data_IF_935279146649
#
_entry.id   IF_935279146649
#
_cell.length_a   1.000
_cell.length_b   1.000
_cell.length_c   1.000
_cell.angle_alpha   90.00
_cell.angle_beta   90.00
_cell.angle_gamma   90.00
#
_symmetry.space_group_name_H-M   'P 1'
#
loop_
_entity.id
_entity.type
_entity.pdbx_description
1 polymer ?
#
# COMPACT_ATOMS: atom_id res chain seq x y z
N UNK A 1 -14.85 -19.20 -10.52
CA UNK A 1 -14.62 -17.64 -10.11
C UNK A 1 -13.44 -18.20 -9.40
N UNK A 2 -14.11 -18.90 -8.12
CA UNK A 2 -13.43 -19.51 -6.63
C UNK A 2 -11.87 -20.26 -6.81
N UNK A 3 -11.78 -21.11 -8.38
CA UNK A 3 -10.53 -21.74 -8.32
C UNK A 3 -9.38 -20.39 -8.02
N UNK A 4 -8.26 -21.03 -8.21
CA UNK A 4 -6.69 -20.37 -8.06
C UNK A 4 -6.83 -19.85 -9.30
N UNK A 5 -7.19 -19.89 -10.18
CA UNK A 5 -6.91 -18.99 -11.69
C UNK A 5 -7.62 -18.19 -11.95
N UNK A 6 -9.39 -18.24 -11.73
CA UNK A 6 -9.86 -17.16 -11.51
C UNK A 6 -9.63 -16.18 -10.69
N UNK A 7 -9.34 -16.65 -9.13
CA UNK A 7 -8.78 -15.50 -8.33
C UNK A 7 -7.72 -14.83 -8.73
N UNK A 8 -6.43 -15.57 -9.00
CA UNK A 8 -5.47 -15.03 -9.61
C UNK A 8 -5.77 -13.72 -11.15
N UNK A 9 -6.61 -14.40 -11.53
CA UNK A 9 -6.56 -13.19 -13.05
C UNK A 9 -7.38 -12.03 -12.11
N UNK A 10 -8.61 -12.55 -11.60
CA UNK A 10 -9.38 -11.53 -10.74
C UNK A 10 -8.79 -10.52 -10.19
N UNK A 11 -7.94 -10.83 -9.06
CA UNK A 11 -6.74 -9.78 -7.56
C UNK A 11 -5.60 -9.38 -8.53
N UNK A 12 -4.96 -10.63 -9.76
CA UNK A 12 -3.88 -9.49 -10.53
C UNK A 12 -4.40 -8.78 -11.60
N UNK A 13 -5.64 -8.44 -11.85
CA UNK A 13 -6.28 -7.51 -13.32
C UNK A 13 -6.50 -5.90 -11.09
N UNK A 14 -6.60 -6.46 -10.50
CA UNK A 14 -6.83 -5.17 -9.21
C UNK A 14 -5.41 -4.38 -9.52
N UNK A 15 -4.41 -5.34 -8.67
CA UNK A 15 -2.82 -5.07 -8.87
C UNK A 15 -2.40 -4.55 -9.80
N UNK A 16 -2.34 -4.89 -11.10
CA UNK A 16 -2.10 -4.39 -12.64
C UNK A 16 -2.48 -3.11 -12.89
N UNK A 17 -4.19 -2.37 -12.60
CA UNK A 17 -4.72 -1.37 -13.51
C UNK A 17 -4.04 -0.29 -12.16
N UNK A 18 -3.92 -0.45 -10.79
CA UNK A 18 -3.45 0.52 -9.58
C UNK A 18 -1.92 0.58 -10.48
N UNK A 19 -0.80 -0.46 -10.66
CA UNK A 19 0.50 -0.72 -11.16
C UNK A 19 0.64 0.20 -11.94
N UNK A 20 -0.30 0.41 -12.83
CA UNK A 20 0.22 1.58 -14.24
C UNK A 20 -0.77 2.75 -13.94
N UNK A 21 -0.90 3.04 -13.06
CA UNK A 21 -1.95 4.26 -12.60
C UNK A 21 -3.28 4.31 -12.61
N UNK A 22 -4.12 3.30 -13.01
CA UNK A 22 -5.65 3.08 -13.14
C UNK A 22 -5.65 2.20 -11.73
N UNK A 23 -7.21 3.23 -11.77
CA UNK A 23 -7.66 2.63 -9.89
C UNK A 23 -8.26 1.56 -10.55
N UNK A 24 -7.90 0.61 -10.01
CA UNK A 24 -8.13 -1.07 -10.03
C UNK A 24 -9.61 -1.66 -9.95
N UNK A 25 -9.74 -1.43 -8.71
CA UNK A 25 -11.43 -1.29 -8.22
C UNK A 25 -12.45 -0.99 -8.85
N UNK A 26 -12.03 0.63 -10.08
CA UNK A 26 -13.23 1.19 -10.73
C UNK A 26 -13.33 0.43 -12.06
N UNK A 27 -12.43 -0.44 -12.74
CA UNK A 27 -12.69 -0.93 -13.61
C UNK A 27 -12.76 -2.69 -13.56
N UNK A 28 -12.52 -3.52 -12.62
CA UNK A 28 -12.53 -4.28 -11.96
C UNK A 28 -13.83 -4.88 -11.01
N UNK A 29 -14.12 -4.14 -10.16
CA UNK A 29 -15.10 -4.59 -9.17
C UNK A 29 -16.43 -4.55 -10.07
N UNK A 30 -16.91 -3.82 -10.36
CA UNK A 30 -18.41 -3.29 -11.43
C UNK A 30 -18.47 -4.98 -12.24
N UNK A 31 -17.89 -5.53 -12.52
CA UNK A 31 -17.77 -7.09 -13.25
C UNK A 31 -18.12 -7.81 -11.93
N UNK A 32 -17.55 -7.76 -10.91
CA UNK A 32 -17.57 -8.69 -10.07
C UNK A 32 -18.56 -8.85 -8.62
N UNK A 33 -19.04 -7.30 -8.55
CA UNK A 33 -19.61 -6.82 -7.33
C UNK A 33 -20.83 -8.06 -7.05
N UNK A 34 -21.88 -8.23 -8.09
CA UNK A 34 -22.67 -9.68 -7.96
C UNK A 34 -22.57 -10.73 -7.06
N UNK A 35 -21.23 -11.15 -7.45
CA UNK A 35 -20.52 -12.45 -6.94
C UNK A 35 -20.20 -11.94 -5.69
N UNK A 36 -19.28 -11.21 -5.36
CA UNK A 36 -18.87 -10.84 -4.17
C UNK A 36 -19.81 -10.71 -3.11
N UNK A 37 -20.94 -9.85 -3.03
CA UNK A 37 -22.10 -9.86 -1.94
C UNK A 37 -22.67 -11.12 -2.11
N UNK A 38 -23.01 -11.75 -3.39
CA UNK A 38 -23.76 -12.86 -3.39
C UNK A 38 -23.19 -14.02 -2.37
N UNK A 39 -21.27 -14.48 -2.48
CA UNK A 39 -20.41 -15.30 -1.97
C UNK A 39 -20.74 -14.33 -0.25
N UNK A 40 -20.55 -13.52 0.29
CA UNK A 40 -20.77 -13.15 1.80
C UNK A 40 -22.28 -13.73 2.06
N UNK A 41 -23.32 -13.25 1.42
CA UNK A 41 -24.72 -13.60 1.78
C UNK A 41 -24.71 -15.95 2.18
N UNK A 42 -24.42 -16.00 0.70
CA UNK A 42 -23.77 -17.68 0.98
C UNK A 42 -23.10 -17.63 1.82
N UNK A 43 -22.32 -17.85 2.45
CA UNK A 43 -21.16 -17.55 3.43
C UNK A 43 -21.56 -17.17 5.40
N UNK A 44 -22.37 -16.06 5.39
CA UNK A 44 -23.58 -15.98 6.41
C UNK A 44 -24.46 -17.21 6.61
N UNK A 45 -24.85 -17.69 5.43
CA UNK A 45 -26.04 -18.73 5.62
C UNK A 45 -25.62 -20.03 6.05
N UNK A 46 -24.66 -20.92 5.27
CA UNK A 46 -23.92 -21.57 5.53
C UNK A 46 -23.04 -21.65 6.91
N UNK A 47 -22.89 -20.97 7.35
CA UNK A 47 -22.44 -20.59 9.22
C UNK A 47 -23.52 -20.54 9.88
N UNK A 48 -24.65 -19.88 9.78
CA UNK A 48 -25.98 -19.80 10.46
C UNK A 48 -26.55 -21.42 10.68
N UNK A 49 -26.09 -22.13 9.52
CA UNK A 49 -26.54 -23.65 9.38
C UNK A 49 -25.82 -24.34 10.10
N UNK A 50 -24.61 -23.95 10.69
CA UNK A 50 -23.43 -24.81 11.35
C UNK A 50 -22.42 -25.23 10.47
N UNK A 51 -22.53 -24.94 8.77
CA UNK A 51 -21.51 -25.45 7.66
C UNK A 51 -19.93 -24.55 7.93
N UNK A 52 -19.74 -25.13 6.60
CA UNK A 52 -18.50 -24.11 6.30
C UNK A 52 -18.82 -23.34 5.53
N UNK A 53 -18.33 -22.39 5.85
CA UNK A 53 -18.22 -20.77 4.84
C UNK A 53 -17.03 -20.64 3.66
N UNK A 54 -17.46 -21.61 2.93
CA UNK A 54 -15.73 -21.62 2.26
C UNK A 54 -15.90 -20.40 0.72
N UNK A 55 -16.89 -19.75 0.50
CA UNK A 55 -16.96 -19.26 -0.78
C UNK A 55 -15.56 -17.54 -0.35
N UNK A 56 -14.99 -18.09 -1.53
CA UNK A 56 -13.54 -17.13 -1.33
C UNK A 56 -13.26 -15.63 -2.21
N UNK A 57 -14.33 -15.62 -2.85
CA UNK A 57 -14.67 -14.37 -4.07
C UNK A 57 -15.68 -13.14 -2.96
N UNK A 58 -14.91 -12.88 -1.92
CA UNK A 58 -15.81 -12.04 -1.19
C UNK A 58 -15.28 -10.47 -1.04
N UNK A 59 -16.06 -9.60 -0.72
CA UNK A 59 -15.62 -7.83 -0.25
C UNK A 59 -14.45 -8.12 0.74
N UNK A 60 -14.59 -8.69 2.08
CA UNK A 60 -13.50 -8.40 3.01
C UNK A 60 -12.55 -9.78 2.61
N UNK A 61 -12.16 -10.73 1.44
CA UNK A 61 -10.92 -11.02 1.06
C UNK A 61 -10.15 -9.81 -0.02
N UNK A 62 -11.30 -9.13 -0.78
CA UNK A 62 -10.27 -8.38 -1.54
C UNK A 62 -9.98 -7.58 -0.57
N UNK A 63 -10.40 -6.35 0.28
CA UNK A 63 -9.92 -5.19 1.33
C UNK A 63 -9.28 -5.79 2.50
N UNK A 64 -9.17 -7.35 3.09
CA UNK A 64 -8.12 -7.84 4.13
C UNK A 64 -7.53 -8.78 3.80
N UNK A 65 -7.43 -9.19 2.25
CA UNK A 65 -6.65 -9.89 2.37
C UNK A 65 -5.48 -9.67 1.16
N UNK A 66 -6.36 -9.39 0.20
CA UNK A 66 -5.86 -8.76 -1.37
C UNK A 66 -5.05 -7.11 -1.47
N UNK A 67 -5.58 -6.31 -0.78
CA UNK A 67 -5.06 -4.59 -0.12
C UNK A 67 -5.00 -4.75 1.22
N UNK A 68 -4.64 -5.64 1.70
CA UNK A 68 -4.24 -5.43 3.21
C UNK A 68 -3.13 -4.24 2.95
N UNK A 69 -3.36 -3.11 3.60
CA UNK A 69 -3.06 -1.88 4.34
C UNK A 69 -2.94 -1.15 2.20
N UNK A 70 -3.79 -1.57 2.16
CA UNK A 70 -3.66 -0.83 0.68
C UNK A 70 -3.13 -1.54 -0.71
N UNK A 71 -3.88 -0.94 -1.39
CA UNK A 71 -3.43 -1.92 -3.14
C UNK A 71 -1.85 -2.33 -3.19
N UNK A 72 -1.73 -3.61 -3.52
CA UNK A 72 -0.11 -4.19 -3.57
C UNK A 72 -0.09 -4.99 -2.16
N UNK A 73 -0.74 -5.08 -1.51
CA UNK A 73 -0.65 -5.55 -0.09
C UNK A 73 0.44 -5.13 0.94
N UNK A 74 0.39 -3.68 0.62
CA UNK A 74 1.23 -2.43 0.75
C UNK A 74 1.34 -2.50 2.72
N UNK A 75 0.92 -2.86 3.54
CA UNK A 75 0.89 -2.92 5.11
C UNK A 75 2.22 -3.00 5.52
N UNK A 76 2.79 -3.77 5.09
CA UNK A 76 4.29 -3.89 5.76
C UNK A 76 5.44 -2.45 5.22
N UNK A 77 5.06 -2.41 4.05
CA UNK A 77 5.92 -1.24 3.08
C UNK A 77 6.47 0.29 3.79
N UNK A 78 5.53 0.90 4.82
CA UNK A 78 6.12 1.87 5.43
C UNK A 78 6.51 1.67 6.18
N UNK A 79 6.66 0.44 6.88
CA UNK A 79 7.02 0.13 8.16
C UNK A 79 8.45 -0.66 7.87
N UNK A 80 8.89 -0.74 7.14
CA UNK A 80 10.18 -1.67 5.99
C UNK A 80 11.07 -0.21 5.78
N UNK A 81 10.19 0.79 5.02
CA UNK A 81 10.78 2.19 4.85
C UNK A 81 11.41 2.58 5.78
N UNK A 82 10.86 2.54 7.02
CA UNK A 82 10.84 3.52 8.27
C UNK A 82 12.01 2.72 9.08
N UNK A 83 12.05 1.29 8.98
CA UNK A 83 13.30 0.97 10.32
C UNK A 83 14.29 0.15 9.24
N UNK A 84 13.96 -0.53 7.86
CA UNK A 84 15.02 -1.11 7.64
C UNK A 84 15.71 -0.41 6.24
N UNK A 85 14.99 0.81 5.77
CA UNK A 85 15.94 1.80 4.94
C UNK A 85 16.85 2.63 5.44
N UNK A 86 17.95 2.86 4.31
CA UNK A 86 19.09 3.67 4.94
C UNK A 86 19.06 5.45 4.64
N UNK A 87 18.39 5.56 3.35
CA UNK A 87 18.13 6.98 2.87
C UNK A 87 17.25 7.23 3.38
N UNK A 88 17.42 8.74 4.42
CA UNK A 88 16.86 9.72 5.05
C UNK A 88 15.34 10.06 4.82
N UNK A 89 15.40 10.04 3.13
CA UNK A 89 13.82 10.32 2.40
C UNK A 89 12.99 9.17 2.66
N UNK A 90 13.74 7.89 1.90
CA UNK A 90 13.04 6.96 2.67
C UNK A 90 12.42 6.69 4.00
N UNK A 91 12.92 6.54 5.10
CA UNK A 91 12.58 7.06 6.53
C UNK A 91 11.71 8.03 6.49
N UNK A 92 11.20 8.93 5.81
CA UNK A 92 10.75 9.99 6.21
C UNK A 92 9.33 9.86 5.42
N UNK A 93 9.47 9.48 4.75
CA UNK A 93 8.51 9.11 3.28
C UNK A 93 7.73 7.37 4.20
N UNK A 94 8.14 6.59 4.86
CA UNK A 94 7.82 5.50 5.73
C UNK A 94 7.03 6.19 6.42
N UNK A 95 7.37 7.01 7.77
CA UNK A 95 7.17 7.52 9.23
C UNK A 95 5.36 8.42 8.61
N UNK A 96 5.80 9.03 7.48
CA UNK A 96 4.61 10.20 6.93
C UNK A 96 3.57 8.80 6.40
N UNK A 97 3.82 7.32 6.36
CA UNK A 97 2.57 6.90 5.56
C UNK A 97 2.33 5.79 6.42
N UNK A 98 3.15 5.18 7.96
CA UNK A 98 2.46 4.29 8.71
C UNK A 98 0.68 4.23 9.06
N UNK A 99 0.73 5.26 9.49
CA UNK A 99 -0.60 5.95 10.00
C UNK A 99 -1.89 5.39 8.99
N UNK A 100 -1.77 6.00 7.93
CA UNK A 100 -2.71 5.98 6.89
C UNK A 100 -2.71 4.71 6.38
N UNK A 101 -1.31 4.27 6.07
CA UNK A 101 -1.51 2.54 4.98
C UNK A 101 -2.33 1.87 6.43
N UNK A 102 -1.96 1.60 7.88
CA UNK A 102 -2.83 0.61 8.58
C UNK A 102 -4.21 0.94 8.73
N UNK A 103 -4.48 1.69 8.03
CA UNK A 103 -6.29 1.95 7.71
C UNK A 103 -6.67 2.27 6.72
N UNK A 104 -5.40 1.53 5.59
CA UNK A 104 -5.69 1.03 4.20
C UNK A 104 -5.68 2.22 3.33
N UNK A 105 -5.49 3.11 3.60
CA UNK A 105 -4.89 4.69 2.55
C UNK A 105 -3.31 4.35 2.62
N UNK A 106 -3.06 4.18 1.51
CA UNK A 106 -1.43 3.65 0.65
C UNK A 106 -0.96 4.97 -0.15
N UNK A 107 -2.05 5.97 -0.42
CA UNK A 107 -1.66 6.95 -1.38
C UNK A 107 0.00 7.78 -0.53
N UNK A 108 0.10 7.81 0.06
CA UNK A 108 1.19 8.40 0.59
C UNK A 108 2.62 7.52 0.45
N UNK A 109 2.57 6.23 0.76
CA UNK A 109 3.56 5.72 0.05
C UNK A 109 3.60 5.38 -1.71
N UNK A 110 2.39 4.95 -1.79
CA UNK A 110 2.36 4.76 -3.23
C UNK A 110 3.34 5.98 -4.22
N UNK A 111 2.82 7.05 -3.91
CA UNK A 111 3.31 8.35 -4.65
C UNK A 111 4.35 8.50 -4.22
N UNK A 112 4.86 8.98 -2.68
CA UNK A 112 5.75 9.31 -1.85
C UNK A 112 7.29 8.51 -2.21
N UNK A 113 7.03 7.23 -2.09
CA UNK A 113 8.65 6.51 -3.04
C UNK A 113 7.92 5.64 -3.48
N UNK A 114 7.63 6.13 -5.28
CA UNK A 114 6.63 5.85 -6.44
C UNK A 114 6.90 4.45 -6.05
N UNK A 115 6.30 3.77 -5.76
CA UNK A 115 5.79 2.22 -6.28
C UNK A 115 5.43 2.07 -7.16
N UNK A 116 4.15 2.47 -7.45
CA UNK A 116 3.58 2.34 -8.62
C UNK A 116 4.28 3.22 -10.04
N UNK A 117 4.46 2.81 -11.15
CA UNK A 117 4.77 2.64 -12.36
C UNK A 117 6.34 2.48 -12.34
N UNK A 118 7.06 1.81 -11.04
CA UNK A 118 8.39 2.09 -10.99
C UNK A 118 8.64 0.61 -11.58
N UNK A 119 9.58 0.26 -11.78
CA UNK A 119 10.03 -1.68 -12.30
C UNK A 119 10.22 -2.26 -11.33
N UNK A 120 11.01 -1.77 -10.08
CA UNK A 120 11.79 -2.07 -9.35
C UNK A 120 10.22 -2.74 -8.18
N UNK A 121 9.49 -2.24 -8.43
CA UNK A 121 8.40 -2.95 -7.19
C UNK A 121 7.14 -3.23 -8.30
N UNK A 122 7.18 -4.03 -9.65
CA UNK A 122 6.34 -4.49 -10.11
C UNK A 122 6.01 -5.70 -10.09
N UNK A 123 7.20 -6.37 -9.38
CA UNK A 123 6.70 -8.44 -9.18
C UNK A 123 6.27 -7.71 -7.61
N UNK A 124 7.08 -7.20 -6.92
CA UNK A 124 6.13 -7.59 -5.24
C UNK A 124 5.20 -7.07 -5.25
N UNK A 125 4.59 -6.15 -6.12
CA UNK A 125 3.01 -5.54 -5.97
C UNK A 125 2.16 -6.06 -6.74
N UNK A 126 2.48 -6.72 -7.48
CA UNK A 126 1.36 -7.79 -8.07
C UNK A 126 1.67 -9.15 -7.73
N UNK A 127 2.54 -10.16 -6.84
CA UNK A 127 2.66 -10.80 -6.55
C UNK A 127 2.73 -11.08 -4.75
N UNK A 128 2.41 -10.04 -4.66
CA UNK A 128 1.65 -10.12 -2.98
C UNK A 128 0.25 -10.45 -2.48
N UNK A 129 -0.43 -9.48 -3.23
CA UNK A 129 -2.08 -10.06 -2.77
C UNK A 129 -2.22 -11.64 -3.67
N UNK A 130 -1.38 -11.61 -5.04
CA UNK A 130 -1.92 -12.85 -5.20
C UNK A 130 -1.50 -14.04 -4.13
N UNK A 131 -0.09 -14.02 -3.92
CA UNK A 131 0.07 -14.72 -3.04
C UNK A 131 -0.62 -14.76 -1.57
N UNK A 132 -1.14 -13.86 -0.69
CA UNK A 132 -1.89 -13.28 0.01
C UNK A 132 -3.31 -14.52 0.31
N UNK A 133 -3.95 -14.18 -1.48
CA UNK A 133 -5.37 -14.84 -1.50
C UNK A 133 -5.12 -16.12 -2.03
N UNK A 134 -3.99 -16.82 -2.64
CA UNK A 134 -3.44 -18.16 -2.29
C UNK A 134 -3.81 -19.24 -1.26
N UNK A 135 -2.73 -18.22 0.01
CA UNK A 135 -2.56 -18.50 1.23
C UNK A 135 -4.00 -18.12 1.85
N UNK A 136 -4.97 -17.55 1.81
CA UNK A 136 -6.29 -17.37 2.24
C UNK A 136 -6.98 -18.95 1.69
N UNK A 137 -7.02 -19.08 0.43
CA UNK A 137 -7.46 -19.91 -0.38
C UNK A 137 -7.05 -21.57 0.72
N UNK A 138 -5.73 -21.29 0.45
CA UNK A 138 -5.61 -22.77 1.15
C UNK A 138 -6.11 -22.85 2.74
N UNK A 139 -5.84 -21.88 3.85
CA UNK A 139 -6.22 -21.77 4.82
C UNK A 139 -7.91 -22.17 4.75
N UNK A 140 -9.30 -21.89 3.79
CA UNK A 140 -10.14 -22.52 4.05
C UNK A 140 -10.56 -24.06 3.60
N UNK A 141 -9.56 -24.19 2.15
CA UNK A 141 -10.30 -25.54 1.69
C UNK A 141 -9.28 -26.51 2.30
N UNK A 142 -8.25 -26.46 3.16
CA UNK A 142 -7.24 -27.45 3.39
C UNK A 142 -7.49 -27.46 5.35
N UNK A 143 -7.31 -26.53 5.32
CA UNK A 143 -7.73 -25.99 7.12
C UNK A 143 -9.00 -25.99 7.25
N UNK A 144 -10.06 -25.86 7.06
CA UNK A 144 -10.98 -25.67 7.34
C UNK A 144 -11.39 -24.25 7.90
N UNK A 145 -10.58 -23.18 7.48
CA UNK A 145 -11.05 -21.91 8.27
C UNK A 145 -12.45 -21.59 7.29
N UNK A 146 -13.35 -20.82 8.24
CA UNK A 146 -14.15 -20.12 7.43
C UNK A 146 -13.64 -18.79 6.69
N UNK A 147 -14.57 -19.12 5.66
CA UNK A 147 -14.35 -17.14 4.94
C UNK A 147 -15.35 -16.13 5.44
N UNK A 148 -14.73 -14.98 4.92
CA UNK A 148 -15.76 -13.59 5.08
C UNK A 148 -17.14 -13.92 5.10
N UNK A 149 -17.82 -13.80 6.56
CA UNK A 149 -19.13 -13.67 6.32
C UNK A 149 -19.69 -12.26 6.60
N UNK A 150 -19.16 -11.29 7.50
CA UNK A 150 -19.43 -9.98 7.39
C UNK A 150 -18.58 -9.05 6.72
N UNK A 151 -19.17 -7.97 6.48
CA UNK A 151 -19.17 -6.65 5.18
C UNK A 151 -18.50 -5.61 7.07
N UNK A 152 -17.47 -5.41 6.40
CA UNK A 152 -16.49 -4.76 7.26
C UNK A 152 -16.08 -3.41 6.85
N UNK A 153 -16.11 -2.39 7.27
CA UNK A 153 -15.39 -0.78 6.40
C UNK A 153 -14.53 -1.27 6.42
N UNK A 154 -13.98 -0.92 4.72
CA UNK A 154 -12.64 -0.76 4.27
C UNK A 154 -11.45 0.11 5.04
N UNK A 155 -11.58 0.79 5.91
CA UNK A 155 -10.70 1.14 7.01
C UNK A 155 -10.67 0.85 8.21
N UNK A 156 -10.94 -0.35 8.04
CA UNK A 156 -11.35 -1.13 9.35
C UNK A 156 -9.27 -2.03 9.22
N UNK A 157 -8.55 -1.50 9.83
CA UNK A 157 -7.33 -2.44 10.20
C UNK A 157 -7.01 -3.94 9.41
N UNK A 158 -6.22 -3.44 8.40
CA UNK A 158 -6.45 -5.31 7.69
C UNK A 158 -6.39 -6.76 8.62
N UNK A 159 -5.38 -6.42 9.15
CA UNK A 159 -5.44 -8.08 10.09
C UNK A 159 -6.33 -7.98 11.17
N UNK A 160 -6.98 -6.90 11.43
CA UNK A 160 -8.37 -7.12 12.43
C UNK A 160 -9.54 -7.14 11.85
N UNK A 161 -9.65 -6.40 10.71
CA UNK A 161 -10.65 -6.97 9.33
C UNK A 161 -10.53 -8.39 9.33
N UNK A 162 -9.58 -9.46 8.93
CA UNK A 162 -9.59 -10.61 8.68
C UNK A 162 -10.22 -11.32 9.75
N UNK A 163 -9.20 -10.87 10.66
CA UNK A 163 -10.14 -11.90 12.09
C UNK A 163 -11.31 -11.55 12.65
N UNK A 164 -11.68 -10.42 12.38
CA UNK A 164 -13.16 -10.34 12.84
C UNK A 164 -14.18 -10.58 11.70
N UNK A 165 -13.77 -10.25 10.82
CA UNK A 165 -14.87 -10.73 8.75
C UNK A 165 -15.01 -12.23 9.29
N UNK A 166 -13.96 -13.55 9.72
CA UNK A 166 -13.99 -14.43 9.69
C UNK A 166 -14.38 -15.19 10.47
N UNK A 167 -14.86 -14.49 11.81
CA UNK A 167 -15.29 -14.92 13.19
C UNK A 167 -14.43 -15.46 14.33
N UNK A 168 -13.44 -14.85 14.45
CA UNK A 168 -12.63 -14.71 15.45
C UNK A 168 -11.90 -16.32 15.32
N UNK A 169 -12.15 -17.06 14.26
CA UNK A 169 -11.05 -18.33 14.55
C UNK A 169 -9.52 -18.12 14.89
N UNK A 170 -9.17 -19.25 15.66
CA UNK A 170 -7.68 -19.19 15.78
C UNK A 170 -6.85 -19.50 14.67
N UNK A 171 -7.62 -19.74 13.36
CA UNK A 171 -6.66 -19.89 11.81
C UNK A 171 -6.11 -18.21 11.94
N UNK A 172 -7.59 -17.86 12.02
CA UNK A 172 -7.65 -16.06 11.17
C UNK A 172 -6.14 -15.63 11.81
N UNK A 173 -6.08 -15.38 13.11
CA UNK A 173 -4.75 -14.90 13.82
C UNK A 173 -3.56 -15.44 13.28
N UNK A 174 -3.29 -16.96 12.84
CA UNK A 174 -2.30 -17.36 12.43
C UNK A 174 -1.95 -16.63 10.87
N UNK A 175 -2.95 -16.78 10.38
CA UNK A 175 -3.28 -16.36 8.78
C UNK A 175 -2.60 -14.87 8.99
N UNK A 176 -3.72 -14.12 9.40
CA UNK A 176 -3.25 -12.35 9.61
C UNK A 176 -1.51 -12.44 9.64
N UNK A 177 -0.40 -13.15 10.75
CA UNK A 177 0.73 -13.13 11.05
C UNK A 177 1.34 -13.77 9.57
N UNK A 178 0.85 -14.75 9.13
CA UNK A 178 1.61 -15.62 8.04
C UNK A 178 1.54 -14.40 6.79
N UNK A 179 0.53 -13.60 6.98
CA UNK A 179 0.42 -13.36 5.95
C UNK A 179 1.57 -12.24 5.96
N UNK A 180 1.66 -11.23 6.86
CA UNK A 180 2.51 -10.06 7.12
C UNK A 180 4.09 -10.28 6.93
N UNK A 181 4.47 -12.03 7.38
CA UNK A 181 5.41 -12.51 7.22
C UNK A 181 5.65 -12.68 6.07
N UNK A 182 4.62 -13.23 5.23
CA UNK A 182 5.17 -13.47 3.70
C UNK A 182 5.48 -11.87 2.92
N UNK A 183 4.10 -11.14 2.96
CA UNK A 183 4.68 -9.22 2.58
C UNK A 183 6.11 -8.87 2.48
N UNK A 184 6.57 -9.13 3.96
CA UNK A 184 7.66 -8.41 4.26
C UNK A 184 8.79 -9.11 3.15
N UNK A 185 8.89 -10.69 3.39
CA UNK A 185 9.79 -11.95 2.39
C UNK A 185 9.75 -11.29 0.76
N UNK A 186 8.28 -10.90 0.39
CA UNK A 186 8.18 -10.59 -0.79
C UNK A 186 9.04 -9.23 -1.26
N UNK A 187 8.37 -8.23 -0.45
CA UNK A 187 9.18 -6.86 -0.47
C UNK A 187 10.21 -6.11 -0.25
N UNK A 188 11.45 -7.22 0.75
CA UNK A 188 12.44 -6.90 1.15
C UNK A 188 13.26 -6.83 0.14
N UNK A 189 13.56 -7.85 -1.16
CA UNK A 189 14.58 -7.67 -2.02
C UNK A 189 14.95 -6.27 -2.81
N UNK A 190 13.43 -6.04 -3.04
CA UNK A 190 13.16 -4.79 -4.07
C UNK A 190 13.44 -3.96 -3.48
N UNK A 191 12.67 -3.38 -1.89
CA UNK A 191 13.31 -2.28 -1.08
C UNK A 191 14.27 -2.15 -1.49
N UNK A 192 15.09 -2.94 -1.06
CA UNK A 192 16.79 -2.97 -0.67
C UNK A 192 17.59 -2.46 -1.88
N UNK A 193 17.34 -2.93 -2.68
CA UNK A 193 17.72 -2.34 -4.47
C UNK A 193 16.82 -0.90 -4.92
N UNK A 194 15.83 -0.44 -4.68
CA UNK A 194 15.30 0.83 -4.34
C UNK A 194 15.92 1.86 -3.17
N UNK A 195 16.18 1.30 -2.11
CA UNK A 195 17.01 1.73 -1.04
C UNK A 195 18.42 2.35 -1.25
N UNK A 196 19.04 1.17 -2.35
CA UNK A 196 20.05 2.01 -2.26
C UNK A 196 20.21 2.68 -4.13
N UNK A 197 19.18 2.46 -4.86
CA UNK A 197 19.50 3.85 -6.01
C UNK A 197 19.55 5.41 -5.32
N UNK A 198 18.16 5.12 -4.18
CA UNK A 198 17.97 6.37 -3.66
C UNK A 198 19.15 6.74 -2.77
N UNK A 199 20.35 6.29 -2.27
CA UNK A 199 21.30 6.63 -1.53
C UNK A 199 22.59 7.03 -2.39
N UNK A 200 22.11 6.38 -3.76
CA UNK A 200 23.22 6.78 -4.55
C UNK A 200 22.95 8.34 -5.31
N UNK A 201 21.60 8.44 -5.24
CA UNK A 201 21.04 9.67 -5.71
C UNK A 201 21.53 10.73 -4.49
N UNK A 202 21.04 10.57 -3.66
CA UNK A 202 21.26 10.97 -2.51
C UNK A 202 22.30 11.64 -2.18
N UNK A 203 23.50 10.81 -2.67
CA UNK A 203 25.28 10.62 -2.49
C UNK A 203 25.70 11.83 -3.95
N UNK A 204 25.05 11.55 -5.10
CA UNK A 204 25.77 12.41 -6.22
C UNK A 204 25.30 13.41 -6.55
N UNK A 205 24.20 13.95 -5.33
CA UNK A 205 23.35 15.14 -5.38
C UNK A 205 22.48 15.48 -6.23
N UNK A 206 21.88 14.84 -7.08
CA UNK A 206 20.93 14.71 -8.39
C UNK A 206 19.84 14.69 -8.26
N UNK A 207 19.11 14.76 -6.58
CA UNK A 207 18.12 14.91 -5.64
C UNK A 207 17.86 16.46 -5.73
N UNK A 208 19.41 17.38 -5.20
CA UNK A 208 19.39 18.71 -5.79
C UNK A 208 19.29 19.52 -6.65
N UNK A 209 19.91 18.95 -7.67
CA UNK A 209 19.93 19.45 -8.90
C UNK A 209 18.56 19.33 -10.28
N UNK A 210 17.85 17.93 -9.43
CA UNK A 210 16.88 17.73 -10.34
C UNK A 210 15.42 19.12 -9.48
N UNK A 211 15.61 19.22 -8.55
CA UNK A 211 14.76 19.98 -7.30
C UNK A 211 14.93 22.01 -7.58
N UNK A 212 16.51 21.90 -7.99
CA UNK A 212 16.85 23.02 -8.55
C UNK A 212 16.69 23.58 -9.84
N UNK A 213 16.22 22.55 -11.00
CA UNK A 213 15.27 22.62 -12.34
C UNK A 213 13.96 22.87 -12.18
N UNK A 214 12.95 22.00 -11.71
CA UNK A 214 12.01 21.60 -11.16
C UNK A 214 11.20 23.21 -10.65
N UNK A 215 11.94 24.09 -9.71
CA UNK A 215 11.68 25.02 -9.19
C UNK A 215 12.30 26.79 -10.38
N UNK A 216 13.51 26.20 -10.95
CA UNK A 216 13.77 27.72 -11.99
C UNK A 216 12.74 27.20 -13.03
N UNK A 217 12.13 26.01 -13.42
CA UNK A 217 10.76 25.74 -14.46
C UNK A 217 9.46 26.34 -13.87
N UNK A 218 9.19 26.53 -12.98
CA UNK A 218 8.04 26.89 -12.29
C UNK A 218 7.60 27.98 -11.55
N UNK A 219 8.88 28.76 -11.52
CA UNK A 219 8.92 30.12 -10.84
C UNK A 219 10.03 31.14 -11.44
N UNK A 220 9.57 32.25 -10.74
CA UNK A 220 10.48 33.28 -11.55
C UNK A 220 11.85 33.20 -10.70
N UNK A 221 13.30 33.94 -10.81
CA UNK A 221 13.87 34.06 -10.31
C UNK A 221 14.05 33.97 -9.19
N UNK A 222 13.31 35.20 -8.96
CA UNK A 222 13.73 35.85 -7.33
C UNK A 222 12.82 34.99 -6.20
N UNK A 223 11.48 34.31 -6.80
CA UNK A 223 10.94 33.37 -6.13
C UNK A 223 12.00 31.80 -5.94
N UNK A 224 12.24 31.60 -6.89
CA UNK A 224 12.95 30.48 -7.33
C UNK A 224 13.85 30.43 -6.50
N UNK A 225 14.80 31.41 -5.99
CA UNK A 225 16.19 31.78 -5.12
C UNK A 225 15.82 31.33 -3.71
N UNK A 226 14.52 32.40 -3.42
CA UNK A 226 13.71 32.30 -1.82
C UNK A 226 13.03 31.33 -1.45
N UNK A 227 12.81 30.00 -2.57
CA UNK A 227 12.52 28.49 -2.16
C UNK A 227 13.27 27.87 -2.28
N UNK A 228 14.63 27.70 -2.97
CA UNK A 228 15.89 27.06 -2.72
C UNK A 228 16.65 27.08 -1.66
N UNK A 229 16.83 28.85 -1.09
CA UNK A 229 17.63 28.99 0.23
C UNK A 229 16.36 28.21 1.61
N UNK A 230 15.11 28.83 1.07
CA UNK A 230 14.67 28.12 2.42
C UNK A 230 14.57 26.22 2.33
N UNK A 231 14.59 26.02 1.70
CA UNK A 231 14.58 24.20 1.68
C UNK A 231 16.70 23.81 1.85
N UNK A 232 17.13 24.98 1.59
CA UNK A 232 18.64 24.38 2.35
C UNK A 232 19.39 23.68 1.31
N UNK A 233 19.11 24.31 0.19
CA UNK A 233 19.55 23.21 -0.95
C UNK A 233 21.09 23.70 -1.54
N UNK A 234 20.84 24.63 -0.64
CA UNK A 234 22.50 25.66 -1.07
C UNK A 234 23.37 25.21 0.30
N UNK A 235 22.88 24.73 1.51
CA UNK A 235 24.04 24.30 2.35
C UNK A 235 24.34 22.72 2.46
N UNK A 236 25.89 23.19 2.35
CA UNK A 236 26.04 21.52 2.28
C UNK A 236 26.24 20.61 3.48
N UNK A 237 25.40 20.76 4.41
CA UNK A 237 25.63 19.91 5.55
C UNK A 237 23.24 20.08 5.70
N UNK A 238 22.38 18.78 5.03
CA UNK A 238 21.25 19.05 5.48
C UNK A 238 20.96 18.15 7.02
N UNK A 239 21.34 18.81 8.20
CA UNK A 239 20.23 18.46 9.34
C UNK A 239 18.94 19.01 9.15
N UNK A 240 18.27 18.11 9.27
CA UNK A 240 16.96 18.33 9.63
C UNK A 240 17.11 18.82 11.06
N UNK A 241 16.70 20.05 11.47
CA UNK A 241 16.62 20.58 13.01
C UNK A 241 14.95 20.45 13.14
N UNK A 242 14.38 20.97 14.33
CA UNK A 242 13.06 21.20 15.06
C UNK A 242 12.68 22.64 14.21
N UNK A 243 13.53 23.05 13.88
CA UNK A 243 13.05 24.98 13.33
C UNK A 243 13.17 24.24 11.85
N UNK A 244 13.32 23.80 10.82
CA UNK A 244 13.68 23.23 9.65
C UNK A 244 11.72 23.59 8.96
N UNK A 245 11.86 24.60 8.61
CA UNK A 245 10.48 25.05 7.72
C UNK A 245 10.20 23.73 6.27
N UNK A 246 9.25 23.54 6.44
CA UNK A 246 8.74 22.15 5.29
C UNK A 246 7.95 22.51 4.12
N UNK A 247 8.57 22.50 2.89
CA UNK A 247 8.26 23.20 1.97
C UNK A 247 7.35 21.62 1.70
N UNK A 248 5.63 22.12 1.48
CA UNK A 248 4.93 20.91 0.27
C UNK A 248 5.09 21.72 -0.81
N UNK A 249 5.33 20.11 -1.69
CA UNK A 249 4.95 21.23 -3.35
C UNK A 249 3.59 19.70 -3.80
N UNK A 250 3.00 19.73 -3.80
CA UNK A 250 1.62 19.21 -4.85
C UNK A 250 1.63 19.91 -6.40
N UNK A 251 1.26 18.54 -7.38
CA UNK A 251 1.88 18.98 -8.42
C UNK A 251 0.06 19.18 -8.61
N UNK A 252 -1.10 19.54 -7.93
CA UNK A 252 -2.54 19.69 -8.38
C UNK A 252 -3.06 20.70 -7.56
N UNK A 253 -2.27 21.79 -6.77
CA UNK A 253 -2.45 22.85 -6.54
C UNK A 253 -3.29 23.10 -5.31
N UNK A 254 -4.31 22.27 -4.99
CA UNK A 254 -5.32 22.16 -4.21
C UNK A 254 -5.27 21.76 -2.76
N UNK A 255 -4.18 20.87 -2.80
CA UNK A 255 -4.26 20.21 -1.43
C UNK A 255 -2.94 20.46 -0.68
N UNK A 256 -1.75 20.91 -1.33
CA UNK A 256 -0.35 21.62 -0.80
C UNK A 256 -1.00 22.87 0.07
N UNK A 257 -2.00 23.49 -0.48
CA UNK A 257 -2.57 24.47 0.52
C UNK A 257 -3.19 24.37 2.20
N UNK A 258 -3.88 23.15 2.35
CA UNK A 258 -4.29 22.39 3.55
C UNK A 258 -3.11 21.78 4.25
N UNK A 259 -2.47 21.21 3.69
CA UNK A 259 -0.98 20.89 4.34
C UNK A 259 -0.20 21.82 4.96
N UNK A 260 0.10 22.86 3.97
CA UNK A 260 0.92 24.02 4.60
C UNK A 260 -0.01 24.69 5.73
N UNK A 261 -0.90 24.67 5.68
CA UNK A 261 -1.69 25.15 6.77
C UNK A 261 -1.92 24.65 8.40
N UNK A 262 -1.34 23.46 8.12
CA UNK A 262 -1.86 22.22 9.01
C UNK A 262 -0.25 21.95 10.15
N UNK A 263 0.91 22.50 9.53
CA UNK A 263 2.27 22.62 9.61
C UNK A 263 2.51 23.87 10.63
#
# INVERSE_FOLDING_TARGET
ADGYVGITIIFGAFAFFWFVGIHGPSIVEPAIAAITYANAEVNLNLLKEGMHADKILTSGTQMFIVTMGGTGATLVVPFMFMWLCKSKRNRAIGRASVVPTFFGVNEPILFGAPLVLNPIFFIPFIFAPIANVWIFKFFIETLGMNSFTANLPWTTPAPLGLVLGTNFQVLSFILAALLIVVDVVIYYPFLKVYDEQILEEERSGKSNDELKEKVAANFNTAKADAILEKAGVDAAQNTITKETNVLVLCAGGGTSGLLANAL
#
